data_IF_219088184902
#
_entry.id   IF_219088184902
#
_cell.length_a   1.000
_cell.length_b   1.000
_cell.length_c   1.000
_cell.angle_alpha   90.00
_cell.angle_beta   90.00
_cell.angle_gamma   90.00
#
_symmetry.space_group_name_H-M   'P 1'
#
loop_
_entity.id
_entity.type
_entity.pdbx_description
1 polymer ?
#
# COMPACT_ATOMS: atom_id res chain seq x y z
N UNK A 1 -19.82 -18.66 0.43
CA UNK A 1 -19.10 -18.38 -0.84
C UNK A 1 -19.44 -18.27 -2.06
N UNK A 2 -19.54 -17.69 -2.94
CA UNK A 2 -20.25 -17.14 -3.96
C UNK A 2 -19.23 -16.97 -5.47
N UNK A 3 -19.32 -17.41 -7.04
CA UNK A 3 -19.27 -17.37 -7.74
C UNK A 3 -18.76 -15.76 -8.49
N UNK A 4 -17.74 -15.11 -8.82
CA UNK A 4 -17.52 -13.93 -9.81
C UNK A 4 -17.20 -13.81 -10.64
N UNK A 5 -17.56 -13.27 -11.94
CA UNK A 5 -17.29 -12.97 -13.40
C UNK A 5 -16.12 -12.45 -13.15
N UNK A 6 -15.20 -13.12 -14.25
CA UNK A 6 -13.62 -12.43 -14.60
C UNK A 6 -13.33 -13.22 -16.02
N UNK A 7 -13.10 -12.27 -16.96
CA UNK A 7 -12.88 -12.48 -18.24
C UNK A 7 -13.73 -13.71 -19.34
N UNK A 8 -15.18 -13.00 -18.86
CA UNK A 8 -16.20 -14.21 -19.25
C UNK A 8 -16.43 -15.62 -18.22
N UNK A 9 -15.86 -15.91 -17.38
CA UNK A 9 -15.75 -17.47 -16.69
C UNK A 9 -15.86 -16.83 -15.20
N UNK A 10 -16.86 -17.85 -14.93
CA UNK A 10 -17.34 -17.56 -13.95
C UNK A 10 -16.33 -18.50 -12.81
N UNK A 11 -15.49 -17.93 -11.35
CA UNK A 11 -14.29 -18.23 -10.61
C UNK A 11 -14.95 -18.12 -9.18
N UNK A 12 -14.65 -19.23 -8.65
CA UNK A 12 -14.58 -19.07 -6.79
C UNK A 12 -14.03 -17.96 -6.22
N UNK A 13 -12.52 -17.82 -6.69
CA UNK A 13 -11.88 -16.23 -6.22
C UNK A 13 -11.46 -15.66 -7.52
N UNK A 14 -10.94 -14.32 -6.85
CA UNK A 14 -10.32 -13.43 -8.33
C UNK A 14 -9.10 -13.68 -7.84
N UNK A 15 -8.55 -13.47 -8.88
CA UNK A 15 -7.08 -13.46 -9.85
C UNK A 15 -6.52 -12.50 -8.46
N UNK A 16 -5.09 -12.73 -8.81
CA UNK A 16 -4.62 -11.41 -7.92
C UNK A 16 -4.38 -10.51 -8.38
N UNK A 17 -4.65 -9.36 -7.75
CA UNK A 17 -4.56 -7.73 -8.37
C UNK A 17 -6.28 -7.78 -8.34
N UNK A 18 -6.90 -8.21 -8.67
CA UNK A 18 -8.21 -8.45 -8.27
C UNK A 18 -9.43 -8.75 -6.97
N UNK A 19 -10.11 -8.29 -6.83
CA UNK A 19 -11.36 -8.28 -5.04
C UNK A 19 -12.78 -8.66 -5.80
N UNK A 20 -13.07 -9.80 -5.41
CA UNK A 20 -15.10 -9.63 -5.35
C UNK A 20 -15.67 -8.41 -4.76
N UNK A 21 -16.36 -7.65 -6.45
CA UNK A 21 -17.15 -6.76 -5.95
C UNK A 21 -19.08 -7.07 -5.50
N UNK A 22 -19.32 -6.33 -4.98
CA UNK A 22 -20.64 -6.58 -4.56
C UNK A 22 -21.68 -6.56 -5.63
N UNK A 23 -21.25 -6.64 -7.15
CA UNK A 23 -21.98 -6.88 -8.47
C UNK A 23 -21.93 -8.36 -8.79
N UNK A 24 -21.40 -9.06 -8.36
CA UNK A 24 -20.85 -10.39 -8.73
C UNK A 24 -19.70 -10.28 -9.75
N UNK A 25 -18.72 -9.33 -10.21
CA UNK A 25 -17.61 -9.33 -10.61
C UNK A 25 -16.48 -8.69 -9.90
N UNK A 26 -15.18 -9.61 -10.85
CA UNK A 26 -14.04 -9.09 -10.33
C UNK A 26 -14.24 -8.13 -10.48
N UNK A 27 -13.31 -7.16 -9.99
CA UNK A 27 -13.12 -5.41 -10.13
C UNK A 27 -11.75 -5.65 -9.62
N UNK A 28 -10.53 -4.37 -10.74
CA UNK A 28 -9.27 -4.34 -10.33
C UNK A 28 -9.12 -3.47 -8.66
N UNK A 29 -7.79 -4.01 -8.27
CA UNK A 29 -7.72 -3.43 -7.00
C UNK A 29 -6.91 -2.11 -7.52
N UNK A 30 -6.24 -1.07 -6.70
CA UNK A 30 -5.97 0.00 -6.88
C UNK A 30 -4.40 0.31 -7.22
N UNK A 31 -4.16 1.11 -8.28
CA UNK A 31 -2.78 0.77 -8.57
C UNK A 31 -1.85 0.12 -7.43
N UNK A 32 -1.02 -0.54 -8.32
CA UNK A 32 0.26 -0.83 -7.90
C UNK A 32 -0.08 -1.58 -6.34
N UNK A 33 -1.29 -2.14 -6.73
CA UNK A 33 -1.78 -3.01 -5.12
C UNK A 33 -1.48 -4.66 -5.62
N UNK A 34 -1.25 -5.49 -5.05
CA UNK A 34 -1.21 -6.92 -5.15
C UNK A 34 -2.13 -8.07 -4.64
N UNK A 35 -2.70 -6.79 -3.40
CA UNK A 35 -4.37 -7.40 -2.62
C UNK A 35 -5.14 -6.47 -1.87
N UNK A 36 -6.16 -6.15 -2.64
CA UNK A 36 -7.26 -5.23 -2.00
C UNK A 36 -8.22 -5.90 -1.27
N UNK A 37 -9.47 -5.43 -0.49
CA UNK A 37 -10.80 -5.48 -0.32
C UNK A 37 -11.27 -5.09 -1.24
N UNK A 38 -11.15 -4.03 -1.95
CA UNK A 38 -11.80 -3.01 -2.35
C UNK A 38 -11.16 -2.17 -3.46
N UNK A 39 -11.67 -1.35 -4.07
CA UNK A 39 -10.70 0.15 -5.19
C UNK A 39 -10.35 1.18 -4.14
N UNK A 40 -9.98 0.91 -2.97
CA UNK A 40 -8.96 1.79 -2.03
C UNK A 40 -8.42 1.83 -1.03
N UNK A 41 -8.76 0.27 -1.04
CA UNK A 41 -7.83 -0.59 0.55
C UNK A 41 -6.94 -1.08 -0.49
N UNK A 42 -5.61 -1.47 0.03
CA UNK A 42 -4.42 -2.09 -0.54
C UNK A 42 -4.01 -2.73 1.24
N UNK A 43 -3.94 -4.13 0.74
CA UNK A 43 -3.11 -5.03 1.95
C UNK A 43 -1.82 -5.20 1.20
N UNK A 44 -1.15 -5.09 0.29
CA UNK A 44 -0.01 -5.90 -0.29
C UNK A 44 0.03 -4.78 -1.75
N UNK A 45 1.46 -4.06 -1.37
CA UNK A 45 1.75 -3.06 -2.61
C UNK A 45 2.61 -4.24 -3.10
N UNK A 46 2.95 -4.49 -5.01
CA UNK A 46 3.58 -4.65 -5.49
C UNK A 46 5.12 -4.26 -5.29
N UNK A 47 5.98 -5.25 -5.72
CA UNK A 47 7.35 -4.91 -5.70
C UNK A 47 7.66 -3.52 -5.71
N UNK A 48 8.83 -2.82 -5.39
CA UNK A 48 9.03 -1.74 -4.92
C UNK A 48 8.06 -0.34 -4.57
N UNK A 49 6.90 -0.92 -4.54
CA UNK A 49 5.87 -0.21 -4.11
C UNK A 49 5.32 -0.27 -2.06
N UNK A 50 5.78 0.87 -1.82
CA UNK A 50 5.46 1.26 0.30
C UNK A 50 4.21 1.75 0.06
N UNK A 51 3.49 0.32 1.39
CA UNK A 51 2.33 1.09 1.68
C UNK A 51 2.44 2.21 2.88
N UNK A 52 1.30 3.10 2.30
CA UNK A 52 1.28 4.43 3.01
C UNK A 52 -0.58 4.40 3.28
N UNK A 53 -1.05 4.83 4.28
CA UNK A 53 -2.65 4.46 4.82
C UNK A 53 -3.26 3.85 3.68
N UNK A 54 -3.26 3.00 3.61
CA UNK A 54 -3.82 1.92 3.09
C UNK A 54 -3.46 1.37 1.08
N UNK A 55 -2.78 2.73 0.92
CA UNK A 55 -2.39 3.39 -0.73
C UNK A 55 -0.49 2.81 -1.16
N UNK A 56 -0.12 2.45 -2.02
CA UNK A 56 0.79 2.12 -2.46
C UNK A 56 1.40 3.43 -3.30
N UNK A 57 2.60 3.70 -2.90
CA UNK A 57 3.35 4.73 -3.61
C UNK A 57 5.00 4.48 -3.97
N UNK A 58 5.65 4.93 -5.17
CA UNK A 58 6.71 4.78 -5.14
C UNK A 58 7.64 5.34 -4.03
N UNK A 59 7.17 6.24 -3.21
CA UNK A 59 8.27 6.91 -2.64
C UNK A 59 7.80 7.52 -1.26
N UNK A 60 8.03 7.32 -0.12
CA UNK A 60 8.00 8.28 1.18
C UNK A 60 7.91 9.75 1.00
N UNK A 61 6.42 10.45 1.56
CA UNK A 61 6.60 11.87 1.52
C UNK A 61 7.69 12.06 2.59
N UNK A 62 7.80 13.62 2.85
CA UNK A 62 9.06 13.63 3.65
C UNK A 62 8.16 13.51 5.17
N UNK A 63 8.88 13.63 6.17
CA UNK A 63 8.41 13.03 7.58
C UNK A 63 8.29 11.44 7.64
N UNK A 64 8.85 10.78 6.60
CA UNK A 64 8.70 9.37 6.30
C UNK A 64 9.63 8.96 5.77
N UNK A 65 10.21 7.79 6.60
CA UNK A 65 11.33 6.85 5.80
C UNK A 65 11.15 5.44 5.14
N UNK A 66 11.46 5.08 4.10
CA UNK A 66 11.40 4.28 3.29
C UNK A 66 11.68 2.72 4.30
N UNK A 67 10.61 2.29 4.55
CA UNK A 67 10.89 1.39 5.52
C UNK A 67 11.36 0.10 4.05
N UNK A 68 12.26 -0.56 3.49
CA UNK A 68 11.91 -1.82 2.57
C UNK A 68 11.79 -3.22 3.57
N UNK A 69 12.09 -3.58 4.45
CA UNK A 69 12.10 -4.40 5.05
C UNK A 69 10.82 -4.91 5.51
N UNK A 70 9.57 -4.08 5.79
CA UNK A 70 7.97 -4.07 5.99
C UNK A 70 7.49 -3.89 4.82
N UNK A 71 8.32 -2.82 3.39
CA UNK A 71 7.55 -2.62 2.42
C UNK A 71 6.34 -1.70 2.47
N UNK A 72 6.87 -0.50 3.60
CA UNK A 72 5.55 0.94 3.99
C UNK A 72 7.23 1.95 3.97
N UNK A 73 5.81 3.31 4.32
CA UNK A 73 6.30 4.44 4.78
C UNK A 73 6.33 4.11 6.34
N UNK A 74 7.76 4.32 7.04
CA UNK A 74 7.79 4.57 8.57
C UNK A 74 7.63 5.69 8.69
N UNK A 75 6.95 6.32 9.67
CA UNK A 75 6.95 7.60 10.62
C UNK A 75 8.30 7.75 10.74
N UNK A 76 8.76 9.13 10.81
CA UNK A 76 10.46 9.44 11.27
C UNK A 76 9.68 10.24 12.78
N UNK A 77 11.16 10.33 13.79
CA UNK A 77 10.92 10.53 15.41
C UNK A 77 10.13 11.88 14.67
N UNK A 78 9.31 12.23 15.39
CA UNK A 78 8.42 14.20 15.81
C UNK A 78 9.66 15.33 15.48
N UNK A 79 10.58 15.01 16.06
CA UNK A 79 11.84 16.35 15.87
C UNK A 79 12.00 16.13 14.37
N UNK A 80 12.00 15.45 13.83
CA UNK A 80 12.59 15.03 12.36
C UNK A 80 11.89 15.94 11.32
N UNK A 81 12.15 16.43 10.30
CA UNK A 81 11.40 16.61 9.04
C UNK A 81 11.62 15.90 8.55
N UNK A 82 13.14 15.49 7.98
CA UNK A 82 13.53 13.85 7.17
C UNK A 82 14.53 12.88 8.37
N UNK A 83 14.55 12.05 7.65
CA UNK A 83 15.27 10.52 8.59
C UNK A 83 15.50 9.73 7.89
N UNK A 84 16.52 8.78 7.89
CA UNK A 84 16.70 7.20 7.45
C UNK A 84 15.80 6.31 8.41
N UNK A 85 15.52 6.64 9.24
CA UNK A 85 15.28 5.51 10.29
C UNK A 85 14.11 6.18 11.52
N UNK A 86 14.05 5.28 12.14
CA UNK A 86 12.56 6.15 13.13
C UNK A 86 13.35 6.62 14.12
N UNK A 87 14.39 6.25 14.82
CA UNK A 87 15.37 6.94 15.79
C UNK A 87 15.57 8.26 15.53
N UNK A 88 15.84 9.36 16.78
CA UNK A 88 16.02 10.66 16.92
C UNK A 88 17.05 11.04 16.34
N UNK A 89 18.29 9.93 16.25
CA UNK A 89 19.78 9.90 15.49
C UNK A 89 19.80 9.57 13.97
N UNK A 90 18.46 9.42 13.53
CA UNK A 90 18.72 8.87 12.20
C UNK A 90 17.81 9.95 11.53
N UNK A 91 18.11 11.36 11.94
CA UNK A 91 17.28 12.29 11.89
C UNK A 91 18.72 13.06 10.64
N UNK A 92 17.86 13.13 9.26
CA UNK A 92 18.33 14.16 8.00
C UNK A 92 18.27 15.82 8.07
N UNK A 93 16.95 15.95 8.40
CA UNK A 93 16.99 17.25 8.75
C UNK A 93 15.77 17.65 9.64
N UNK A 94 15.59 18.76 10.66
CA UNK A 94 15.19 18.72 11.90
C UNK A 94 13.76 19.61 11.41
N UNK A 95 12.30 19.19 12.15
CA UNK A 95 11.57 19.62 11.80
C UNK A 95 11.44 21.21 11.95
N UNK A 96 10.93 22.16 11.24
CA UNK A 96 11.16 23.60 11.67
C UNK A 96 9.59 24.28 12.44
N UNK A 97 9.99 24.30 13.43
CA UNK A 97 8.25 25.03 14.40
C UNK A 97 8.17 26.35 14.12
#
# INVERSE_FOLDING_TARGET
DGFYLEGGVCRLNCSLRMYPADDGTCRRCPPHCDICSDDRTCFKCTFLYLMLNGACRASCPMEYYEDMEEGRCGQCHPTCGSCSGPLEDDCETCSSF
#
